data_IF_830271823243
#
_entry.id   IF_830271823243
#
_cell.length_a   1.000
_cell.length_b   1.000
_cell.length_c   1.000
_cell.angle_alpha   90.00
_cell.angle_beta   90.00
_cell.angle_gamma   90.00
#
_symmetry.space_group_name_H-M   'P 1'
#
loop_
_entity.id
_entity.type
_entity.pdbx_description
1 polymer ?
#
# COMPACT_ATOMS: atom_id res chain seq x y z
N UNK A 1 24.12 -4.02 15.64
CA UNK A 1 23.90 -3.04 14.60
C UNK A 1 23.36 -4.15 12.99
N UNK A 2 24.24 -5.46 13.06
CA UNK A 2 24.55 -5.96 11.50
C UNK A 2 23.08 -6.36 11.18
N UNK A 3 22.54 -6.86 11.83
CA UNK A 3 21.10 -7.93 11.56
C UNK A 3 19.98 -6.65 11.33
N UNK A 4 19.90 -5.66 12.23
CA UNK A 4 18.75 -5.22 12.22
C UNK A 4 18.76 -4.42 10.70
N UNK A 5 20.24 -3.65 10.27
CA UNK A 5 20.69 -3.85 8.88
C UNK A 5 20.57 -4.05 7.50
N UNK A 6 20.54 -5.68 7.74
CA UNK A 6 20.10 -6.54 6.73
C UNK A 6 18.63 -6.80 6.49
N UNK A 7 18.09 -6.56 7.63
CA UNK A 7 16.54 -6.73 7.57
C UNK A 7 15.61 -5.36 6.65
N UNK A 8 16.54 -4.54 7.27
CA UNK A 8 15.75 -3.00 6.97
C UNK A 8 16.47 -2.74 5.28
N UNK A 9 17.62 -3.76 4.71
CA UNK A 9 17.39 -3.62 3.42
C UNK A 9 16.87 -4.72 2.46
N UNK A 10 16.40 -5.68 3.27
CA UNK A 10 15.64 -6.55 2.68
C UNK A 10 14.22 -6.45 2.58
N UNK A 11 13.82 -5.49 3.48
CA UNK A 11 12.62 -5.05 3.36
C UNK A 11 12.66 -4.06 2.48
N UNK A 12 13.64 -3.10 2.19
CA UNK A 12 13.73 -1.90 1.40
C UNK A 12 13.30 -2.56 -0.10
N UNK A 13 14.34 -3.41 -0.54
CA UNK A 13 14.56 -4.19 -2.09
C UNK A 13 13.30 -5.20 -2.20
N UNK A 14 12.18 -5.42 -1.51
CA UNK A 14 11.47 -6.20 -1.53
C UNK A 14 10.33 -5.66 -1.43
N UNK A 15 10.25 -4.37 -1.38
CA UNK A 15 8.82 -3.35 -1.80
C UNK A 15 8.22 -3.22 -3.52
N UNK A 16 9.41 -2.63 -4.00
CA UNK A 16 8.90 -2.57 -5.57
C UNK A 16 8.21 -3.72 -6.16
N UNK A 17 8.86 -5.15 -5.94
CA UNK A 17 8.07 -6.19 -6.40
C UNK A 17 6.76 -6.60 -5.67
N UNK A 18 6.99 -6.38 -4.54
CA UNK A 18 4.98 -6.42 -3.25
C UNK A 18 4.07 -5.58 -4.67
N UNK A 19 4.41 -4.42 -4.53
CA UNK A 19 3.53 -3.29 -4.87
C UNK A 19 3.22 -3.26 -6.70
N UNK A 20 4.62 -4.47 -7.13
CA UNK A 20 3.87 -4.90 -8.77
C UNK A 20 2.46 -5.86 -9.05
N UNK A 21 2.33 -6.98 -7.53
CA UNK A 21 1.50 -7.58 -7.36
C UNK A 21 0.19 -7.39 -7.47
N UNK A 22 -0.80 -8.13 -7.83
CA UNK A 22 -2.25 -7.92 -7.35
C UNK A 22 -2.62 -7.70 -6.11
N UNK A 23 -2.48 -8.44 -5.64
CA UNK A 23 -2.51 -8.14 -3.98
C UNK A 23 -1.31 -7.91 -3.78
N UNK A 24 -1.30 -6.35 -2.87
CA UNK A 24 0.12 -5.40 -2.36
C UNK A 24 0.02 -6.01 -1.22
N UNK A 25 -0.56 -6.75 -0.16
CA UNK A 25 0.02 -6.66 0.76
C UNK A 25 1.41 -7.44 1.01
N UNK A 26 2.29 -7.07 1.78
CA UNK A 26 3.45 -7.28 2.42
C UNK A 26 3.65 -8.70 2.90
N UNK A 27 4.39 -9.50 1.89
CA UNK A 27 4.38 -10.97 2.01
C UNK A 27 5.51 -11.44 2.64
N UNK A 28 5.80 -11.69 4.10
CA UNK A 28 6.44 -11.48 4.81
C UNK A 28 7.71 -12.88 4.64
N UNK A 29 6.93 -13.80 3.49
CA UNK A 29 7.51 -15.17 3.42
C UNK A 29 8.42 -14.60 2.19
N UNK A 30 8.46 -13.61 1.31
CA UNK A 30 9.48 -12.97 0.27
C UNK A 30 11.05 -12.67 1.00
N UNK A 31 11.04 -12.39 2.17
CA UNK A 31 12.47 -12.46 3.22
C UNK A 31 12.94 -13.82 3.56
N UNK A 32 11.83 -14.43 4.09
CA UNK A 32 12.68 -15.43 4.94
C UNK A 32 10.93 -16.59 4.73
N UNK A 33 11.15 -18.15 4.69
CA UNK A 33 10.08 -18.95 4.78
C UNK A 33 9.48 -19.14 6.12
N UNK A 34 10.06 -18.33 7.16
CA UNK A 34 9.76 -18.53 8.20
C UNK A 34 9.64 -17.24 9.25
N UNK A 35 9.30 -16.04 8.49
CA UNK A 35 9.28 -14.68 8.49
C UNK A 35 7.93 -14.66 9.58
N UNK A 36 8.58 -13.58 10.24
CA UNK A 36 7.24 -13.07 11.15
C UNK A 36 7.54 -11.90 11.46
N UNK A 37 6.08 -11.08 11.45
CA UNK A 37 6.23 -9.79 11.35
C UNK A 37 7.16 -9.10 12.70
N UNK A 38 7.14 -9.62 14.12
CA UNK A 38 7.61 -9.57 15.12
C UNK A 38 9.07 -9.45 15.01
N UNK A 39 9.58 -10.03 14.01
CA UNK A 39 10.95 -10.34 13.70
C UNK A 39 11.53 -9.38 13.04
N UNK A 40 10.97 -8.42 12.00
CA UNK A 40 11.49 -7.99 11.28
C UNK A 40 10.35 -6.09 11.38
N UNK A 41 9.87 -6.06 12.51
CA UNK A 41 9.03 -5.00 13.63
C UNK A 41 9.74 -3.95 13.27
N UNK A 42 11.08 -3.73 14.00
CA UNK A 42 11.74 -2.69 14.42
C UNK A 42 12.57 -2.45 12.98
N UNK A 43 12.58 -3.21 12.39
CA UNK A 43 13.03 -2.42 10.75
C UNK A 43 11.99 -2.34 9.95
N UNK A 44 10.59 -2.47 9.82
CA UNK A 44 9.46 -1.66 9.47
C UNK A 44 9.60 -0.18 9.85
N UNK A 45 9.60 0.31 11.38
CA UNK A 45 9.40 1.15 12.19
C UNK A 45 10.98 1.97 11.86
N UNK A 46 11.93 1.54 11.49
CA UNK A 46 13.16 2.32 11.37
C UNK A 46 13.09 2.90 9.94
N UNK A 47 12.78 1.87 8.97
CA UNK A 47 12.49 2.46 7.61
C UNK A 47 11.54 3.74 7.51
N UNK A 48 10.18 3.72 7.98
CA UNK A 48 9.17 4.35 8.21
C UNK A 48 9.88 5.77 9.15
N UNK A 49 10.31 5.37 10.09
CA UNK A 49 10.86 6.60 11.49
C UNK A 49 12.18 7.72 10.46
N UNK A 50 12.93 7.00 9.39
CA UNK A 50 13.52 7.33 8.49
C UNK A 50 12.94 8.10 7.28
N UNK A 51 11.83 8.12 7.19
CA UNK A 51 10.78 8.77 6.12
C UNK A 51 11.35 8.37 4.63
N UNK A 52 11.26 6.70 4.52
CA UNK A 52 11.20 6.17 3.35
C UNK A 52 10.29 5.26 2.73
N UNK A 53 9.74 4.99 4.03
CA UNK A 53 8.62 4.35 3.68
C UNK A 53 7.71 4.95 4.11
N UNK A 54 5.97 4.51 3.75
CA UNK A 54 4.76 4.76 4.43
C UNK A 54 4.17 3.51 4.61
N UNK A 55 3.76 3.25 5.75
CA UNK A 55 2.84 1.90 6.21
C UNK A 55 1.46 1.97 6.32
N UNK A 56 0.69 0.81 5.54
CA UNK A 56 -0.55 0.94 5.90
C UNK A 56 -1.37 -0.08 6.15
N UNK A 57 -2.21 -0.14 7.39
CA UNK A 57 -2.27 -0.93 8.17
C UNK A 57 -3.77 -1.48 7.69
N UNK A 58 -4.01 -3.01 8.00
CA UNK A 58 -5.29 -3.58 7.73
C UNK A 58 -6.03 -3.16 8.92
N UNK A 59 -7.39 -2.85 8.61
CA UNK A 59 -8.46 -2.61 9.66
C UNK A 59 -9.28 -3.71 9.80
N UNK A 60 -9.49 -4.67 10.97
CA UNK A 60 -10.75 -5.49 10.81
C UNK A 60 -11.89 -4.99 10.98
N UNK A 61 -12.24 -3.78 11.10
CA UNK A 61 -13.37 -2.99 11.43
C UNK A 61 -13.33 -1.83 10.57
N UNK A 62 -14.35 -1.59 8.74
CA UNK A 62 -14.10 -0.10 8.49
C UNK A 62 -15.02 0.49 9.18
N UNK A 63 -14.56 1.42 10.64
CA UNK A 63 -15.44 1.90 11.49
C UNK A 63 -14.25 3.56 12.04
N UNK A 64 -15.31 4.08 12.52
CA UNK A 64 -14.80 5.70 12.50
C UNK A 64 -13.26 5.48 14.22
N UNK A 65 -12.98 3.66 14.48
CA UNK A 65 -11.88 3.51 15.15
C UNK A 65 -10.98 3.07 13.80
N UNK A 66 -10.41 3.07 13.12
CA UNK A 66 -9.52 2.69 12.16
C UNK A 66 -8.47 1.90 12.72
N UNK A 67 -8.23 2.74 13.67
CA UNK A 67 -6.49 2.09 14.59
C UNK A 67 -7.07 1.39 15.74
N UNK A 68 -8.15 1.21 15.92
CA UNK A 68 -8.77 0.37 17.27
C UNK A 68 -8.41 -1.06 16.70
N UNK A 69 -8.69 -1.66 15.72
CA UNK A 69 -8.64 -3.15 15.49
C UNK A 69 -8.02 -2.99 13.84
N UNK A 70 -6.84 -3.19 14.24
CA UNK A 70 -5.77 -3.26 13.41
C UNK A 70 -4.81 -5.00 13.37
N UNK A 71 -5.09 -5.24 11.93
CA UNK A 71 -4.55 -6.70 11.97
C UNK A 71 -2.72 -6.32 11.58
N UNK A 72 -2.14 -6.69 12.44
CA UNK A 72 -0.51 -6.35 12.90
C UNK A 72 0.29 -7.35 11.72
N UNK A 73 -0.09 -8.71 11.41
CA UNK A 73 0.36 -9.20 10.44
C UNK A 73 -0.07 -8.68 8.79
N UNK A 74 -0.88 -8.06 8.37
CA UNK A 74 -0.96 -7.36 7.10
C UNK A 74 -1.09 -6.11 7.07
N UNK A 75 0.07 -5.39 6.50
CA UNK A 75 -0.02 -4.46 6.19
C UNK A 75 0.13 -4.24 4.56
N UNK A 76 0.78 -3.17 4.40
CA UNK A 76 0.60 -2.27 2.94
C UNK A 76 2.11 -1.90 3.35
N UNK A 77 3.03 -1.75 2.00
CA UNK A 77 4.11 -0.83 2.24
C UNK A 77 4.03 -0.21 1.06
N UNK A 78 4.18 1.32 1.31
CA UNK A 78 4.89 2.08 -0.21
C UNK A 78 5.54 3.05 0.18
N UNK A 79 6.31 3.41 -0.56
CA UNK A 79 7.39 4.40 -0.67
C UNK A 79 7.32 5.75 -0.21
N UNK A 80 7.63 6.66 0.69
CA UNK A 80 7.48 7.47 1.00
C UNK A 80 7.78 8.66 -0.05
N UNK A 81 8.75 8.53 -1.10
CA UNK A 81 8.45 9.54 -2.40
C UNK A 81 8.62 8.34 -3.88
N UNK A 82 7.31 8.77 -4.40
CA UNK A 82 7.52 7.75 -5.34
C UNK A 82 8.51 7.95 -6.72
N UNK A 83 9.42 9.38 -6.38
CA UNK A 83 10.68 8.94 -7.46
C UNK A 83 11.47 8.02 -6.56
N UNK A 84 11.09 7.70 -5.66
CA UNK A 84 12.70 6.83 -5.18
C UNK A 84 12.09 5.48 -5.63
N UNK A 85 10.84 4.98 -5.52
CA UNK A 85 10.07 3.86 -6.30
C UNK A 85 10.47 3.63 -7.60
N UNK A 86 9.93 4.88 -8.31
CA UNK A 86 10.63 4.66 -9.54
C UNK A 86 12.32 4.22 -10.30
N UNK A 87 12.84 5.17 -9.43
CA UNK A 87 14.31 4.96 -9.49
C UNK A 87 14.62 3.53 -9.20
N UNK A 88 14.01 2.87 -8.21
CA UNK A 88 14.36 1.29 -7.96
C UNK A 88 13.65 0.28 -8.54
N UNK A 89 12.61 0.50 -9.42
CA UNK A 89 12.45 0.10 -10.44
C UNK A 89 13.09 -0.03 -11.79
N UNK A 90 13.69 1.20 -12.25
CA UNK A 90 14.07 1.36 -13.24
C UNK A 90 15.87 1.58 -13.01
N UNK A 91 16.11 1.05 -11.84
CA UNK A 91 17.65 1.08 -11.67
C UNK A 91 18.76 -0.17 -12.46
N UNK A 92 17.64 -1.17 -12.96
CA UNK A 92 18.45 -1.94 -13.53
C UNK A 92 18.69 -1.84 -14.69
N UNK A 93 18.21 -0.64 -15.52
CA UNK A 93 18.06 -0.87 -16.94
C UNK A 93 18.88 0.61 -16.92
N UNK A 94 19.48 0.74 -18.22
CA UNK A 94 20.56 2.12 -18.74
C UNK A 94 19.82 2.75 -19.34
N UNK A 95 18.02 2.84 -19.37
CA UNK A 95 17.02 3.54 -19.97
C UNK A 95 17.93 5.32 -19.35
N UNK A 96 17.80 6.10 -19.99
CA UNK A 96 18.06 7.49 -19.20
C UNK A 96 16.68 7.93 -18.73
N UNK A 97 16.93 8.03 -17.17
CA UNK A 97 15.82 8.88 -16.32
C UNK A 97 14.30 9.24 -17.13
N UNK A 98 15.60 10.30 -18.26
CA UNK A 98 14.12 11.48 -18.91
C UNK A 98 13.43 10.80 -19.50
N UNK A 99 13.97 10.12 -20.58
CA UNK A 99 12.28 8.97 -21.02
C UNK A 99 11.89 7.83 -20.79
N UNK A 100 12.11 7.67 -19.36
CA UNK A 100 11.33 7.21 -18.82
C UNK A 100 10.19 7.78 -18.22
N UNK A 101 10.08 8.91 -17.53
CA UNK A 101 9.45 9.76 -17.45
C UNK A 101 8.51 10.34 -18.54
N UNK A 102 8.81 10.97 -19.33
CA UNK A 102 8.42 11.11 -20.76
C UNK A 102 7.77 9.93 -21.38
N UNK A 103 7.99 8.74 -21.51
CA UNK A 103 7.43 7.59 -21.54
C UNK A 103 6.05 6.92 -20.27
N UNK A 104 5.82 7.16 -19.21
CA UNK A 104 5.10 6.99 -18.56
C UNK A 104 4.22 7.79 -18.60
N UNK A 105 4.58 9.68 -18.74
CA UNK A 105 3.63 10.65 -18.90
C UNK A 105 2.58 10.50 -20.28
N UNK A 106 2.97 9.99 -21.25
CA UNK A 106 2.40 9.55 -22.36
C UNK A 106 2.16 8.39 -23.11
N UNK A 107 1.86 7.54 -21.57
CA UNK A 107 1.09 6.07 -21.73
C UNK A 107 2.00 5.08 -22.48
N UNK A 108 2.96 5.59 -22.82
CA UNK A 108 3.76 4.75 -23.74
C UNK A 108 4.34 3.52 -23.43
N UNK A 109 5.01 3.48 -21.89
CA UNK A 109 5.40 1.95 -20.77
C UNK A 109 4.32 1.05 -21.18
N UNK A 110 3.98 0.13 -20.84
CA UNK A 110 3.16 -1.08 -20.25
C UNK A 110 4.08 -1.33 -19.47
N UNK A 111 3.53 -0.89 -17.91
CA UNK A 111 3.59 -0.45 -16.76
C UNK A 111 2.50 -0.47 -15.76
N UNK A 112 3.24 -1.28 -15.15
CA UNK A 112 1.69 -1.05 -13.80
C UNK A 112 1.82 -0.18 -13.05
N UNK A 113 1.00 0.72 -13.72
CA UNK A 113 0.51 1.89 -13.37
C UNK A 113 -0.29 1.99 -11.82
N UNK A 114 -0.95 0.94 -11.93
CA UNK A 114 -1.77 0.89 -10.50
C UNK A 114 -1.22 1.04 -9.21
N UNK A 115 0.53 0.69 -9.40
CA UNK A 115 1.75 0.68 -8.67
C UNK A 115 1.90 1.88 -7.69
N UNK A 116 1.98 2.72 -9.35
CA UNK A 116 2.49 4.28 -9.25
C UNK A 116 1.21 4.56 -8.69
N UNK A 117 -0.15 4.83 -8.74
CA UNK A 117 -1.28 5.48 -8.48
C UNK A 117 -1.34 5.26 -7.10
N UNK A 118 -1.12 4.37 -6.60
CA UNK A 118 -1.84 3.66 -5.08
C UNK A 118 -0.47 4.38 -4.21
N UNK A 119 0.99 4.73 -4.41
CA UNK A 119 2.39 5.14 -3.79
C UNK A 119 1.90 6.48 -3.86
N UNK A 120 1.30 7.25 -4.92
CA UNK A 120 1.28 8.75 -5.47
C UNK A 120 -0.08 9.23 -4.25
N UNK A 121 -0.84 8.40 -3.86
CA UNK A 121 -2.13 8.35 -3.04
C UNK A 121 -1.62 8.04 -1.35
N UNK A 122 -0.89 7.07 -1.47
CA UNK A 122 -0.24 7.10 -0.27
C UNK A 122 0.52 8.28 0.83
N UNK A 123 1.59 8.89 -0.58
CA UNK A 123 2.72 9.74 0.01
C UNK A 123 1.39 11.30 -0.05
N UNK A 124 0.78 11.09 -1.06
CA UNK A 124 -0.75 12.42 -0.41
C UNK A 124 -1.00 12.56 0.78
N UNK A 125 -2.09 11.09 0.81
CA UNK A 125 -2.68 11.24 2.06
C UNK A 125 -1.36 11.33 3.44
N UNK A 126 -0.35 11.28 3.47
CA UNK A 126 0.52 10.92 4.43
C UNK A 126 1.30 12.80 4.59
N UNK A 127 1.52 12.87 3.52
CA UNK A 127 1.61 14.72 3.28
C UNK A 127 0.85 15.70 4.00
N UNK A 128 -0.57 15.45 4.00
CA UNK A 128 -1.60 15.92 5.01
C UNK A 128 -1.69 15.34 6.20
N UNK A 129 -0.85 14.67 6.74
CA UNK A 129 -0.68 14.14 8.32
C UNK A 129 -1.95 12.87 8.64
N UNK A 130 -2.00 12.09 7.39
CA UNK A 130 -3.47 11.37 7.92
C UNK A 130 -2.65 9.57 7.89
N UNK A 131 -3.35 8.69 8.49
CA UNK A 131 -2.34 7.42 8.90
C UNK A 131 -2.93 6.64 7.68
N UNK A 132 -2.54 5.65 7.28
CA UNK A 132 -2.89 5.00 6.46
C UNK A 132 -3.52 3.48 6.74
N UNK A 133 -4.74 3.55 6.16
CA UNK A 133 -5.32 2.51 6.61
C UNK A 133 -6.02 1.51 4.99
N UNK A 134 -6.36 0.27 4.95
CA UNK A 134 -6.91 -0.38 4.45
C UNK A 134 -7.41 -1.58 4.93
N UNK A 135 -8.71 -1.84 4.20
CA UNK A 135 -9.74 -3.57 4.37
C UNK A 135 -9.43 -4.10 3.57
N UNK A 136 -9.44 -5.15 4.24
CA UNK A 136 -8.98 -6.29 3.00
C UNK A 136 -9.82 -7.67 3.63
N UNK A 137 -10.72 -8.23 3.22
CA UNK A 137 -11.35 -9.20 3.97
C UNK A 137 -11.62 -10.39 2.59
N UNK A 138 -11.06 -11.55 3.07
CA UNK A 138 -11.31 -12.52 2.23
C UNK A 138 -12.08 -14.13 2.69
N UNK A 139 -12.87 -14.03 1.57
CA UNK A 139 -14.11 -15.57 2.10
C UNK A 139 -13.95 -16.58 1.28
N UNK A 140 -13.58 -17.34 1.17
CA UNK A 140 -13.25 -18.61 0.67
C UNK A 140 -14.96 -19.37 0.25
N UNK A 141 -15.64 -19.36 0.98
CA UNK A 141 -16.87 -19.62 0.95
C UNK A 141 -17.59 -19.21 0.31
N UNK A 142 -17.95 -17.22 0.58
CA UNK A 142 -18.63 -16.75 -0.03
C UNK A 142 -17.82 -15.45 -0.75
N UNK A 143 -17.62 -15.92 -2.22
CA UNK A 143 -17.16 -14.62 -2.61
C UNK A 143 -17.70 -12.88 -2.79
N UNK A 144 -19.21 -12.88 -2.50
CA UNK A 144 -19.75 -11.90 -2.34
C UNK A 144 -18.99 -11.13 -0.95
N UNK A 145 -18.57 -11.78 -0.07
CA UNK A 145 -17.92 -11.13 1.35
C UNK A 145 -16.42 -10.46 0.56
N UNK A 146 -15.72 -11.22 0.16
CA UNK A 146 -14.23 -10.76 -0.26
C UNK A 146 -14.88 -9.38 -1.08
N UNK A 147 -13.81 -8.38 -0.14
CA UNK A 147 -13.28 -7.08 -0.88
C UNK A 147 -12.24 -6.45 -0.34
N UNK A 148 -11.34 -5.64 -1.22
CA UNK A 148 -10.72 -4.69 -0.53
C UNK A 148 -11.05 -3.90 -1.35
N UNK A 149 -10.58 -3.02 -0.20
CA UNK A 149 -10.58 -0.91 -0.34
C UNK A 149 -8.91 -0.49 -0.36
N UNK A 150 -8.52 0.19 -1.08
CA UNK A 150 -7.00 0.33 -0.53
C UNK A 150 -6.63 1.25 0.16
N UNK A 151 -7.87 2.64 0.20
CA UNK A 151 -6.99 3.27 1.28
C UNK A 151 -8.59 3.37 2.21
N UNK A 152 -8.72 3.75 3.38
CA UNK A 152 -9.68 4.28 4.33
C UNK A 152 -9.07 5.11 4.88
N UNK A 153 -9.80 6.21 5.02
CA UNK A 153 -9.74 7.83 5.82
C UNK A 153 -11.07 8.39 6.52
N UNK A 154 -10.75 8.88 7.70
CA UNK A 154 -11.79 8.98 8.65
C UNK A 154 -12.29 10.56 7.82
N UNK A 155 -13.32 10.83 8.32
CA UNK A 155 -13.86 12.78 7.97
C UNK A 155 -13.56 13.34 9.34
N UNK A 156 -13.14 14.65 9.09
CA UNK A 156 -12.81 15.80 9.99
C UNK A 156 -14.05 15.98 10.22
N UNK A 157 -14.92 16.23 10.08
CA UNK A 157 -16.75 16.21 10.72
C UNK A 157 -17.21 14.80 10.81
N UNK A 158 -17.36 14.79 12.02
CA UNK A 158 -18.04 13.30 12.73
C UNK A 158 -19.49 13.51 12.46
N UNK A 159 -20.41 12.61 11.78
CA UNK A 159 -21.68 12.60 11.48
C UNK A 159 -22.41 11.42 12.14
N UNK A 160 -23.31 11.52 12.01
CA UNK A 160 -24.14 10.21 13.07
C UNK A 160 -24.24 9.07 11.88
N UNK A 161 -23.66 8.89 10.70
CA UNK A 161 -23.32 7.63 9.44
C UNK A 161 -22.27 8.36 8.50
N UNK A 162 -21.66 7.13 7.77
CA UNK A 162 -20.83 7.40 7.11
C UNK A 162 -19.82 8.59 7.06
N UNK A 163 -19.00 8.13 8.14
CA UNK A 163 -17.47 8.66 9.35
C UNK A 163 -16.22 8.66 8.17
N UNK A 164 -16.24 7.26 7.20
CA UNK A 164 -15.12 7.08 7.00
C UNK A 164 -15.37 7.47 5.22
N UNK A 165 -14.45 7.80 4.58
CA UNK A 165 -14.04 7.72 3.43
C UNK A 165 -13.17 6.78 2.63
N UNK A 166 -14.00 5.51 2.07
CA UNK A 166 -12.86 4.57 1.06
C UNK A 166 -12.58 5.19 -0.26
N UNK A 167 -11.20 5.06 -0.15
CA UNK A 167 -10.19 4.96 -1.66
C UNK A 167 -9.76 4.00 -2.24
N UNK A 168 -10.55 3.92 -3.47
CA UNK A 168 -10.03 2.78 -4.16
C UNK A 168 -9.50 3.33 -5.76
N UNK A 169 -8.32 3.24 -5.96
CA UNK A 169 -7.61 3.35 -6.79
C UNK A 169 -7.43 2.71 -7.86
N UNK A 170 -8.08 3.27 -9.08
CA UNK A 170 -7.88 2.79 -10.51
C UNK A 170 -6.79 2.92 -11.47
N UNK A 171 -5.94 2.43 -12.42
CA UNK A 171 -5.34 2.77 -13.53
C UNK A 171 -6.14 2.42 -14.42
N UNK A 172 -6.15 2.81 -15.65
CA UNK A 172 -7.09 2.26 -16.88
C UNK A 172 -8.67 2.64 -17.13
N UNK A 173 -9.16 2.71 -18.61
CA UNK A 173 -10.27 2.82 -18.54
C UNK A 173 -11.51 2.13 -17.80
N UNK A 174 -11.18 1.01 -17.49
CA UNK A 174 -12.46 0.06 -17.31
C UNK A 174 -12.16 -0.61 -15.82
N UNK A 175 -13.00 -0.20 -15.26
CA UNK A 175 -12.85 -0.61 -13.80
C UNK A 175 -14.76 -0.95 -13.25
N UNK A 176 -14.41 -1.93 -12.11
CA UNK A 176 -15.71 -1.63 -11.46
C UNK A 176 -15.75 -1.45 -9.87
N UNK A 177 -16.80 -0.78 -9.12
CA UNK A 177 -16.79 -0.09 -7.88
C UNK A 177 -17.38 -1.57 -7.06
N UNK A 178 -17.04 -2.65 -7.34
CA UNK A 178 -17.83 -3.54 -6.54
C UNK A 178 -17.50 -3.51 -5.79
N UNK A 179 -16.01 -3.36 -5.11
CA UNK A 179 -15.85 -3.40 -3.22
C UNK A 179 -16.48 -1.78 -2.64
N UNK A 180 -16.21 -0.84 -3.26
CA UNK A 180 -17.04 0.07 -2.97
C UNK A 180 -18.12 0.13 -2.29
N UNK A 181 -19.48 -0.87 -3.56
CA UNK A 181 -20.20 -0.73 -3.42
C UNK A 181 -20.84 -1.93 -2.62
N UNK A 182 -19.80 -2.52 -2.08
CA UNK A 182 -20.00 -3.44 -1.35
C UNK A 182 -19.88 -3.21 0.09
N UNK A 183 -18.92 -2.50 0.28
CA UNK A 183 -18.76 -1.45 1.76
C UNK A 183 -19.87 -0.46 2.18
N UNK A 184 -20.81 0.02 1.16
CA UNK A 184 -21.43 0.76 1.16
C UNK A 184 -22.92 0.49 1.65
N UNK A 185 -22.89 -1.04 1.10
CA UNK A 185 -24.36 -1.34 1.48
C UNK A 185 -24.11 -2.75 2.86
N UNK A 186 -23.04 -2.07 3.86
CA UNK A 186 -23.09 -3.20 5.31
C UNK A 186 -23.36 -1.89 6.32
#
# INVERSE_FOLDING_TARGET
ADEINLKVEQIFDTIPSQLQKHEKKFNLANLSSNARFRNYEGAFYWLKDAGLINIAYNTTEPNIGLGQRIDDNSLKCYFFDTGLLLALVFNEREIAKEEIYKKILFDKLSFNEGMIMENIIAQTLTSIGRKLYFFSKYNSENANETMEIDFLITKDTITSKHNIIPIEVKSGDRYTYSSLNKLRDK
#
